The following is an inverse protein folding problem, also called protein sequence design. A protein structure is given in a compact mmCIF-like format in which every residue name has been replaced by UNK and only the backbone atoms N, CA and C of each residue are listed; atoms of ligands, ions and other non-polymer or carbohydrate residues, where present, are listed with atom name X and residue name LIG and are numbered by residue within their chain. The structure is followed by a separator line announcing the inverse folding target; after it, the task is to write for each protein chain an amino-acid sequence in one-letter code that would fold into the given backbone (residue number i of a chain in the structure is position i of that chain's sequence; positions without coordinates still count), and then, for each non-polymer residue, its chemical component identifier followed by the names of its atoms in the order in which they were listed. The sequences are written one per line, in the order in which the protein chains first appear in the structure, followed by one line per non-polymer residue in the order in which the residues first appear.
data_IF_291806388424
#
_entry.id   IF_291806388424
#
_cell.length_a   1.000
_cell.length_b   1.000
_cell.length_c   1.000
_cell.angle_alpha   90.00
_cell.angle_beta   90.00
_cell.angle_gamma   90.00
#
_symmetry.space_group_name_H-M   'P 1'
#
loop_
_entity.id
_entity.type
_entity.pdbx_description
1 polymer ?
#
# COMPACT_ATOMS: atom_id res chain seq x y z
N UNK A 1 -54.27 0.60 4.38
CA UNK A 1 -53.81 0.63 3.14
C UNK A 1 -51.90 0.83 3.73
N UNK A 2 -50.85 0.11 4.09
CA UNK A 2 -49.79 0.14 4.49
C UNK A 2 -48.32 0.82 3.23
N UNK A 3 -48.06 1.76 3.22
CA UNK A 3 -47.38 1.91 2.13
C UNK A 3 -46.33 1.91 2.36
N UNK A 4 -45.44 0.67 2.08
CA UNK A 4 -44.20 0.44 2.31
C UNK A 4 -43.16 1.37 1.67
N UNK A 5 -42.53 2.30 2.43
CA UNK A 5 -41.74 3.49 1.81
C UNK A 5 -40.00 2.19 1.19
N UNK A 6 -40.36 2.57 -0.08
CA UNK A 6 -38.73 1.86 -0.55
C UNK A 6 -37.74 2.66 -0.14
N UNK A 7 -36.99 1.39 0.60
CA UNK A 7 -35.46 1.91 0.73
C UNK A 7 -34.51 2.86 -0.09
N UNK A 8 -34.73 4.24 -0.41
CA UNK A 8 -33.51 5.18 -0.96
C UNK A 8 -32.35 4.42 -0.77
N UNK A 9 -31.79 3.59 -1.51
CA UNK A 9 -30.35 2.83 -1.35
C UNK A 9 -29.53 3.64 -2.54
N UNK A 10 -28.69 4.41 -1.68
CA UNK A 10 -27.88 5.67 -2.95
C UNK A 10 -26.71 4.61 -3.15
N UNK A 11 -26.56 4.25 -4.36
CA UNK A 11 -25.83 4.10 -5.02
C UNK A 11 -24.90 5.29 -5.70
N UNK A 12 -23.55 5.28 -4.66
CA UNK A 12 -22.22 6.39 -5.26
C UNK A 12 -22.01 5.89 -6.66
N UNK A 13 -21.73 7.17 -7.74
CA UNK A 13 -21.10 6.74 -8.56
C UNK A 13 -19.59 6.02 -8.45
N UNK A 14 -19.12 5.34 -9.62
CA UNK A 14 -17.67 4.55 -9.49
C UNK A 14 -16.24 6.28 -8.95
N UNK A 15 -15.95 6.10 -8.14
CA UNK A 15 -14.56 6.92 -8.16
C UNK A 15 -13.58 7.18 -9.71
N UNK A 16 -13.34 8.26 -9.89
CA UNK A 16 -12.62 8.19 -10.92
C UNK A 16 -11.25 7.73 -11.04
N UNK A 17 -10.48 6.86 -11.61
CA UNK A 17 -9.16 6.62 -11.88
C UNK A 17 -8.56 7.71 -11.40
N UNK A 18 -7.26 6.77 -10.38
CA UNK A 18 -6.61 7.75 -9.64
C UNK A 18 -5.38 8.42 -10.36
N UNK A 19 -5.48 9.66 -10.05
CA UNK A 19 -4.15 10.69 -10.55
C UNK A 19 -2.55 10.03 -10.92
N UNK A 20 -1.78 10.35 -11.39
CA UNK A 20 -0.72 10.51 -11.34
C UNK A 20 -0.06 10.77 -9.77
N UNK A 21 -0.90 11.75 -9.45
CA UNK A 21 -0.35 12.16 -7.47
C UNK A 21 -0.96 11.24 -6.63
N UNK A 22 -1.83 10.08 -7.08
CA UNK A 22 -2.14 9.26 -6.35
C UNK A 22 -1.23 8.12 -6.01
N UNK A 23 -0.62 8.26 -6.73
CA UNK A 23 0.56 7.06 -7.08
C UNK A 23 1.24 6.69 -5.48
N UNK A 24 0.97 5.74 -4.76
CA UNK A 24 1.31 5.21 -3.90
C UNK A 24 2.60 4.87 -3.73
N UNK A 25 3.36 4.56 -2.12
CA UNK A 25 4.16 4.21 -1.66
C UNK A 25 4.45 2.66 -2.05
N UNK A 26 5.12 1.92 -2.52
CA UNK A 26 5.59 0.59 -2.16
C UNK A 26 5.91 0.15 -1.02
N UNK A 27 6.89 0.36 -0.63
CA UNK A 27 7.64 0.30 0.99
C UNK A 27 7.50 1.05 2.20
N UNK A 28 6.63 2.30 1.89
CA UNK A 28 6.61 3.27 3.17
C UNK A 28 4.92 3.83 2.98
N UNK A 29 4.75 4.32 3.77
CA UNK A 29 3.60 4.12 4.08
C UNK A 29 3.11 5.83 3.18
N UNK A 30 2.48 5.53 2.72
CA UNK A 30 1.56 6.80 2.22
C UNK A 30 2.10 7.00 0.67
N UNK A 31 1.96 8.53 -0.15
CA UNK A 31 2.68 8.77 -1.50
C UNK A 31 4.02 9.06 -1.88
N UNK A 32 4.26 8.55 -3.47
CA UNK A 32 5.45 8.48 -3.92
C UNK A 32 5.86 9.77 -3.74
N UNK A 33 5.09 11.18 -3.89
CA UNK A 33 5.33 12.78 -3.71
C UNK A 33 5.59 12.79 -2.39
N UNK A 34 5.47 11.96 -1.03
CA UNK A 34 5.20 12.87 -0.17
C UNK A 34 6.38 11.91 0.68
N UNK A 35 7.54 12.38 0.88
CA UNK A 35 8.33 11.88 2.27
C UNK A 35 9.17 12.91 2.98
N UNK A 36 10.02 12.77 3.80
CA UNK A 36 10.72 13.59 4.82
C UNK A 36 12.19 13.68 3.77
N UNK A 37 12.58 14.58 3.74
CA UNK A 37 13.99 15.18 3.21
C UNK A 37 14.83 15.67 4.14
N UNK A 38 15.94 16.10 3.59
CA UNK A 38 17.10 17.19 4.10
C UNK A 38 17.16 18.37 2.82
N UNK A 39 17.32 19.51 3.50
CA UNK A 39 16.98 20.65 3.07
C UNK A 39 18.64 21.38 2.78
N UNK A 40 18.93 22.31 1.58
CA UNK A 40 20.51 22.77 1.59
C UNK A 40 20.73 23.38 2.80
N UNK A 41 19.55 23.85 3.68
CA UNK A 41 20.10 24.28 4.49
C UNK A 41 20.39 23.63 5.84
N UNK A 42 20.31 22.29 5.98
CA UNK A 42 20.43 20.68 6.74
C UNK A 42 19.40 20.44 7.50
N UNK A 43 18.21 21.52 6.83
CA UNK A 43 16.71 21.10 8.18
C UNK A 43 15.86 19.99 7.43
N UNK A 44 14.71 19.72 8.18
CA UNK A 44 13.84 18.70 7.72
C UNK A 44 12.91 19.48 6.51
N UNK A 45 12.64 18.66 5.67
CA UNK A 45 11.18 19.25 4.83
C UNK A 45 10.73 18.03 4.34
N UNK A 46 9.30 18.37 4.43
CA UNK A 46 8.61 17.37 3.35
C UNK A 46 8.26 17.74 1.90
N UNK A 47 8.99 16.71 1.06
CA UNK A 47 8.24 17.19 -0.04
C UNK A 47 6.84 16.51 -0.43
N UNK A 48 6.54 17.19 -1.92
CA UNK A 48 5.41 16.82 -2.33
C UNK A 48 4.41 18.38 -2.14
N UNK A 49 3.50 18.31 -2.53
CA UNK A 49 2.55 19.59 -2.55
C UNK A 49 1.03 18.80 -1.79
N UNK A 50 0.73 17.73 -1.52
CA UNK A 50 -0.38 16.91 -0.79
C UNK A 50 -0.90 17.88 0.77
N UNK A 51 0.07 17.99 1.48
CA UNK A 51 -0.43 18.26 2.78
C UNK A 51 0.42 20.22 2.98
N UNK A 52 -0.12 20.66 3.98
CA UNK A 52 0.12 22.09 3.93
C UNK A 52 1.42 22.13 4.58
N UNK A 53 1.97 21.15 5.22
CA UNK A 53 3.43 20.98 5.83
C UNK A 53 4.43 21.23 3.91
N UNK A 54 4.26 20.61 3.03
CA UNK A 54 4.80 20.02 2.33
C UNK A 54 5.43 21.47 1.07
N UNK A 55 6.60 21.40 1.62
CA UNK A 55 7.63 22.66 0.87
C UNK A 55 8.47 23.28 2.06
N UNK A 56 7.81 22.79 3.30
CA UNK A 56 8.24 24.15 4.22
C UNK A 56 9.50 23.67 5.20
N UNK A 57 10.15 24.18 5.51
CA UNK A 57 11.26 23.56 6.14
C UNK A 57 10.97 23.50 7.92
N UNK A 58 11.63 22.63 9.01
CA UNK A 58 11.34 22.44 9.83
C UNK A 58 12.38 22.44 11.02
N UNK A 59 13.25 23.94 11.12
CA UNK A 59 14.69 23.79 11.09
C UNK A 59 14.91 22.89 12.85
N UNK A 60 13.87 22.80 13.47
CA UNK A 60 13.60 22.78 14.76
C UNK A 60 13.78 21.38 15.29
N UNK A 61 12.89 20.22 13.82
CA UNK A 61 12.75 19.16 13.92
C UNK A 61 13.88 18.12 14.56
N UNK A 62 14.96 18.22 13.45
CA UNK A 62 16.47 16.90 12.93
C UNK A 62 17.01 17.37 14.89
N UNK A 63 17.14 18.72 15.59
CA UNK A 63 17.78 18.87 16.55
C UNK A 63 16.63 17.89 17.95
N UNK A 64 15.62 18.42 18.06
CA UNK A 64 14.42 17.79 18.62
C UNK A 64 14.51 16.40 18.45
N UNK A 65 14.85 15.69 17.80
CA UNK A 65 15.06 14.08 17.26
C UNK A 65 15.79 13.73 18.33
N UNK A 66 17.72 14.58 18.41
CA UNK A 66 18.56 14.20 18.80
C UNK A 66 18.86 14.59 20.04
N UNK A 67 17.66 15.06 20.81
CA UNK A 67 17.57 15.47 22.20
C UNK A 67 16.58 14.47 22.51
N UNK A 68 15.47 14.23 22.25
CA UNK A 68 14.57 13.14 22.82
C UNK A 68 15.61 11.40 22.68
N UNK A 69 16.22 11.26 21.48
CA UNK A 69 16.37 10.02 21.27
C UNK A 69 18.30 10.04 22.14
N UNK A 70 18.61 11.26 22.89
CA UNK A 70 19.67 11.43 23.10
C UNK A 70 21.37 10.63 22.48
N UNK A 71 20.87 11.15 21.24
CA UNK A 71 21.80 10.01 20.03
C UNK A 71 22.23 11.17 18.96
N UNK A 72 23.56 11.44 18.42
CA UNK A 72 23.58 12.30 17.48
C UNK A 72 23.26 11.50 15.61
N UNK A 73 21.73 11.57 15.59
CA UNK A 73 21.11 11.29 14.54
C UNK A 73 21.88 12.35 13.23
N UNK A 74 22.70 11.52 12.19
CA UNK A 74 23.01 11.54 10.96
C UNK A 74 22.08 11.25 9.85
N UNK A 75 21.36 12.09 9.36
CA UNK A 75 20.31 11.64 8.54
C UNK A 75 20.25 11.07 7.35
N UNK A 76 22.09 10.94 6.76
CA UNK A 76 22.83 10.59 5.90
C UNK A 76 23.17 9.37 6.04
N UNK A 77 22.83 8.84 7.25
CA UNK A 77 23.66 7.42 7.46
C UNK A 77 22.77 6.57 7.42
N UNK A 78 22.44 5.93 6.30
CA UNK A 78 20.85 5.47 6.01
C UNK A 78 21.79 4.08 5.49
N UNK A 79 20.29 2.93 6.78
CA UNK A 79 20.54 1.54 6.48
C UNK A 79 20.12 0.98 4.62
N UNK A 80 20.43 0.67 3.79
CA UNK A 80 20.23 0.70 2.51
C UNK A 80 19.02 -0.19 2.55
N UNK A 81 17.81 0.01 1.89
CA UNK A 81 16.75 -1.10 1.69
C UNK A 81 17.19 -2.08 0.95
N UNK A 82 16.90 -2.74 0.46
CA UNK A 82 17.02 -3.94 -0.22
C UNK A 82 15.14 -4.78 -1.05
N UNK A 83 14.36 -3.25 -1.05
CA UNK A 83 13.31 -3.56 -1.25
C UNK A 83 13.03 -4.16 -2.86
N UNK A 84 11.87 -4.79 -3.39
CA UNK A 84 11.54 -5.88 -3.03
C UNK A 84 12.55 -6.75 -2.53
N UNK A 85 12.41 -7.81 -1.48
CA UNK A 85 12.65 -8.51 -0.82
C UNK A 85 12.59 -10.10 -1.88
N UNK A 86 13.61 -10.98 -1.21
CA UNK A 86 13.04 -12.14 -2.24
C UNK A 86 10.98 -12.41 -2.13
N UNK A 87 10.70 -12.46 -3.27
CA UNK A 87 9.34 -12.90 -3.14
C UNK A 87 9.22 -14.75 -3.58
N UNK A 88 7.87 -15.51 -2.69
CA UNK A 88 8.24 -16.89 -3.08
C UNK A 88 7.02 -16.42 -4.55
N UNK A 89 7.15 -17.80 -5.35
CA UNK A 89 6.24 -18.38 -6.28
C UNK A 89 5.36 -18.69 -5.43
N UNK A 90 4.29 -18.21 -6.81
CA UNK A 90 2.55 -18.35 -6.30
C UNK A 90 1.86 -20.22 -5.98
N UNK A 91 1.86 -20.43 -5.08
CA UNK A 91 1.03 -21.87 -4.90
C UNK A 91 -1.03 -21.65 -5.23
N UNK A 92 -1.05 -22.41 -6.63
CA UNK A 92 -1.88 -22.55 -6.59
C UNK A 92 -2.53 -23.80 -7.67
N UNK A 93 -3.22 -24.27 -7.78
CA UNK A 93 -3.74 -25.92 -8.10
C UNK A 93 -4.20 -25.11 -9.39
N UNK A 94 -3.95 -25.75 -10.62
CA UNK A 94 -4.90 -25.01 -11.85
C UNK A 94 -6.48 -25.01 -12.19
N UNK A 95 -6.83 -25.86 -11.45
CA UNK A 95 -8.61 -26.20 -11.18
C UNK A 95 -8.69 -24.98 -10.60
N UNK A 96 -8.35 -24.48 -9.49
CA UNK A 96 -8.99 -23.43 -9.16
C UNK A 96 -8.74 -21.86 -9.73
N UNK A 97 -7.45 -21.99 -10.65
CA UNK A 97 -7.63 -21.09 -11.61
C UNK A 97 -8.41 -20.83 -12.63
N UNK A 98 -8.65 -22.03 -13.31
CA UNK A 98 -9.76 -22.21 -13.88
C UNK A 98 -11.03 -22.02 -13.31
N UNK A 99 -11.69 -22.40 -12.54
CA UNK A 99 -12.65 -21.97 -11.72
C UNK A 99 -12.95 -20.62 -11.16
N UNK A 100 -12.02 -19.82 -11.06
CA UNK A 100 -11.78 -18.72 -11.33
C UNK A 100 -12.14 -17.51 -12.70
N UNK A 101 -11.64 -18.02 -13.37
CA UNK A 101 -11.97 -17.50 -14.75
C UNK A 101 -13.36 -17.81 -15.43
N UNK A 102 -14.20 -18.96 -14.83
CA UNK A 102 -15.25 -19.19 -14.94
C UNK A 102 -16.45 -17.38 -14.37
N UNK A 103 -16.21 -16.66 -13.56
CA UNK A 103 -16.83 -15.33 -13.20
C UNK A 103 -15.75 -14.17 -13.07
N UNK A 104 -14.71 -14.46 -12.90
CA UNK A 104 -14.20 -13.05 -12.76
C UNK A 104 -13.14 -13.13 -14.49
N UNK A 105 -13.26 -11.60 -15.27
CA UNK A 105 -12.20 -11.01 -16.10
C UNK A 105 -10.79 -11.54 -15.88
N UNK A 106 -10.03 -11.48 -16.72
CA UNK A 106 -8.75 -11.78 -16.88
C UNK A 106 -7.93 -10.23 -16.25
N UNK A 107 -8.40 -8.95 -16.24
CA UNK A 107 -8.05 -8.12 -15.21
C UNK A 107 -8.33 -8.08 -13.29
N UNK A 108 -9.09 -9.24 -13.25
CA UNK A 108 -9.54 -9.22 -12.00
C UNK A 108 -8.57 -10.52 -11.22
N UNK A 109 -7.77 -11.01 -12.03
CA UNK A 109 -6.69 -12.08 -11.23
C UNK A 109 -5.67 -11.73 -11.65
N UNK A 110 -4.70 -11.56 -10.29
CA UNK A 110 -3.01 -10.78 -10.58
C UNK A 110 -2.63 -12.23 -9.83
N UNK A 111 -1.66 -12.82 -10.36
CA UNK A 111 0.02 -13.66 -9.88
C UNK A 111 0.92 -12.88 -9.70
N UNK A 112 1.34 -11.97 -10.12
CA UNK A 112 2.69 -11.19 -10.10
C UNK A 112 3.27 -11.10 -8.61
N UNK A 113 4.55 -11.10 -8.45
CA UNK A 113 5.29 -11.14 -7.25
C UNK A 113 4.53 -9.67 -6.21
N UNK A 114 5.01 -8.67 -6.96
CA UNK A 114 5.40 -7.58 -6.57
C UNK A 114 3.62 -7.13 -5.66
N UNK A 115 2.80 -7.23 -6.76
CA UNK A 115 1.37 -7.30 -6.19
C UNK A 115 0.78 -8.28 -5.55
N UNK A 116 1.33 -8.98 -5.27
CA UNK A 116 1.31 -10.26 -4.32
C UNK A 116 1.73 -9.58 -2.52
N UNK A 117 3.50 -9.17 -3.21
CA UNK A 117 3.56 -8.99 -1.44
C UNK A 117 3.20 -7.52 -0.70
N UNK A 118 2.30 -6.39 -1.89
CA UNK A 118 1.76 -5.24 -0.98
C UNK A 118 0.61 -5.72 -0.78
N UNK A 119 -0.02 -6.94 -0.88
CA UNK A 119 -1.11 -7.23 -0.49
C UNK A 119 -0.93 -8.39 0.60
N UNK A 120 0.20 -8.53 1.22
CA UNK A 120 0.65 -9.55 2.27
C UNK A 120 1.23 -8.53 3.24
N UNK A 121 0.77 -7.56 3.55
CA UNK A 121 1.59 -7.21 4.55
C UNK A 121 0.94 -5.62 4.99
N UNK A 122 0.74 -5.57 6.03
CA UNK A 122 0.08 -4.21 6.59
C UNK A 122 1.38 -2.84 6.99
N UNK A 123 1.09 -2.22 7.91
CA UNK A 123 2.16 -0.86 8.26
C UNK A 123 3.00 -1.38 9.29
N UNK A 124 2.85 -2.48 10.15
CA UNK A 124 3.77 -2.56 11.81
C UNK A 124 5.19 -2.50 11.44
N UNK A 125 6.05 -1.99 12.35
CA UNK A 125 7.37 -1.87 11.71
C UNK A 125 8.01 -2.76 11.40
N UNK A 126 7.36 -4.39 12.36
CA UNK A 126 8.26 -5.74 11.88
C UNK A 126 8.24 -6.11 9.98
N UNK A 127 6.69 -5.88 9.76
CA UNK A 127 6.70 -6.08 8.55
C UNK A 127 7.12 -5.15 7.42
N UNK A 128 7.16 -3.90 7.92
CA UNK A 128 7.91 -2.96 7.05
C UNK A 128 9.29 -2.85 7.04
N UNK A 129 9.86 -3.36 8.28
CA UNK A 129 11.54 -3.94 8.45
C UNK A 129 11.92 -5.09 7.15
N UNK A 130 10.61 -5.94 7.08
CA UNK A 130 10.79 -7.15 6.20
C UNK A 130 11.13 -7.42 5.10
N UNK A 131 10.19 -6.22 4.65
CA UNK A 131 9.88 -6.39 3.25
C UNK A 131 11.03 -5.13 2.83
N UNK A 132 11.96 -4.60 3.57
CA UNK A 132 13.12 -4.06 3.82
C UNK A 132 14.11 -4.90 3.54
N UNK A 133 14.34 -5.49 4.39
CA UNK A 133 15.76 -5.86 5.04
C UNK A 133 15.96 -7.90 5.01
N UNK A 134 14.69 -7.98 5.41
CA UNK A 134 15.01 -9.69 5.45
C UNK A 134 13.58 -10.22 4.40
N UNK A 135 12.87 -10.70 4.77
CA UNK A 135 11.96 -11.29 4.22
C UNK A 135 10.23 -11.42 4.71
N UNK A 136 9.30 -11.04 4.12
CA UNK A 136 7.95 -11.97 4.74
C UNK A 136 7.68 -13.43 4.66
N UNK A 137 7.21 -13.63 5.71
CA UNK A 137 6.97 -15.18 5.74
C UNK A 137 6.00 -15.63 4.16
N UNK A 138 4.67 -15.45 4.79
CA UNK A 138 3.44 -16.09 4.03
C UNK A 138 2.91 -15.04 3.12
N UNK A 139 2.97 -14.71 1.95
CA UNK A 139 1.82 -13.63 1.43
C UNK A 139 0.82 -14.27 0.34
N UNK A 140 -0.39 -13.75 -0.01
CA UNK A 140 -1.01 -14.16 -1.03
C UNK A 140 -0.70 -15.12 -1.72
N UNK A 141 -1.43 -15.97 -2.74
CA UNK A 141 -0.85 -16.45 -4.17
C UNK A 141 -1.49 -16.05 -4.85
N UNK A 142 -2.81 -15.41 -5.01
CA UNK A 142 -3.17 -14.71 -6.36
C UNK A 142 -4.14 -13.88 -5.61
N UNK A 143 -3.99 -12.31 -6.32
CA UNK A 143 -4.73 -11.76 -5.93
C UNK A 143 -6.20 -11.06 -6.71
N UNK A 144 -6.94 -11.10 -5.75
CA UNK A 144 -8.00 -10.69 -6.96
C UNK A 144 -9.37 -9.69 -6.72
N UNK A 145 -10.04 -8.43 -7.54
CA UNK A 145 -10.54 -8.04 -7.87
C UNK A 145 -12.09 -7.61 -7.92
N UNK A 146 -12.91 -8.94 -7.34
CA UNK A 146 -14.33 -8.43 -7.53
C UNK A 146 -14.79 -7.37 -7.40
N UNK A 147 -16.06 -7.63 -8.99
CA UNK A 147 -16.73 -5.63 -8.90
C UNK A 147 -17.93 -5.83 -8.64
N UNK A 148 -18.52 -7.46 -8.28
CA UNK A 148 -20.02 -7.72 -7.94
C UNK A 148 -20.05 -8.43 -6.26
N UNK A 149 -20.94 -8.47 -5.69
CA UNK A 149 -21.31 -9.24 -4.90
C UNK A 149 -21.48 -10.47 -5.29
N UNK A 150 -22.42 -10.87 -6.14
CA UNK A 150 -22.07 -12.33 -6.76
C UNK A 150 -20.85 -12.82 -7.02
N UNK A 151 -20.14 -12.00 -7.40
CA UNK A 151 -18.68 -12.22 -7.77
C UNK A 151 -18.17 -12.93 -6.62
N UNK A 152 -18.10 -11.95 -5.36
CA UNK A 152 -17.66 -12.26 -3.67
C UNK A 152 -18.13 -13.39 -3.52
N UNK A 153 -19.66 -13.42 -3.50
CA UNK A 153 -20.52 -14.81 -3.46
C UNK A 153 -19.71 -16.09 -4.09
N UNK A 154 -19.73 -15.96 -5.30
CA UNK A 154 -18.38 -16.97 -5.81
C UNK A 154 -17.26 -17.38 -5.41
N UNK A 155 -16.20 -16.31 -4.92
CA UNK A 155 -14.66 -16.78 -4.67
C UNK A 155 -14.73 -17.50 -3.36
N UNK A 156 -15.74 -17.04 -2.50
CA UNK A 156 -16.03 -18.34 -1.09
C UNK A 156 -16.66 -20.06 -1.75
N UNK A 157 -17.46 -20.11 -2.31
CA UNK A 157 -18.15 -21.36 -2.63
C UNK A 157 -17.20 -22.10 -3.55
N UNK A 158 -16.16 -21.95 -4.02
CA UNK A 158 -15.25 -22.23 -4.81
C UNK A 158 -14.43 -23.10 -4.31
#
# INVERSE_FOLDING_TARGET
MSSTKASKIIKPEAPPAPGSDEAESPDVWGFRDTHFDISENGHVIIRGTRYELSGKELPRFLPWVREVLESNVDPREVHQPSYPTTIPEPRFKPEFLAALRQFLGANQIDTNGETRLRHGHGHTQEEMYSIKYTQLGRIPDIVVYPETEAQVTSLIEI
#
